data_IF_739013833050
#
_entry.id   IF_739013833050
#
_cell.length_a   1.000
_cell.length_b   1.000
_cell.length_c   1.000
_cell.angle_alpha   90.00
_cell.angle_beta   90.00
_cell.angle_gamma   90.00
#
_symmetry.space_group_name_H-M   'P 1'
#
loop_
_entity.id
_entity.type
_entity.pdbx_description
1 polymer ?
#
# COMPACT_ATOMS: atom_id res chain seq x y z
N UNK A 1 -21.14 -16.46 27.32
CA UNK A 1 -21.00 -16.51 25.98
C UNK A 1 -20.44 -17.96 25.32
N UNK A 2 -20.36 -18.95 26.07
CA UNK A 2 -20.41 -20.50 26.14
C UNK A 2 -21.57 -20.59 25.84
N UNK A 3 -22.54 -20.61 26.02
CA UNK A 3 -24.21 -21.15 26.31
C UNK A 3 -25.08 -20.99 24.72
N UNK A 4 -25.15 -22.17 24.33
CA UNK A 4 -25.44 -22.87 23.20
C UNK A 4 -26.83 -22.04 22.70
N UNK A 5 -27.75 -22.00 24.26
CA UNK A 5 -29.15 -21.42 23.88
C UNK A 5 -28.76 -19.57 23.41
N UNK A 6 -27.92 -19.35 24.12
CA UNK A 6 -27.88 -17.89 23.32
C UNK A 6 -27.34 -17.35 21.82
N UNK A 7 -27.77 -16.97 21.47
CA UNK A 7 -27.54 -17.36 19.61
C UNK A 7 -26.69 -16.12 19.42
N UNK A 8 -25.75 -16.00 18.19
CA UNK A 8 -24.50 -15.68 18.31
C UNK A 8 -24.65 -13.86 17.77
N UNK A 9 -26.19 -13.96 17.30
CA UNK A 9 -26.14 -12.37 16.97
C UNK A 9 -26.43 -11.56 18.64
N UNK A 10 -26.97 -11.97 19.31
CA UNK A 10 -27.16 -11.33 20.46
C UNK A 10 -25.77 -11.28 21.54
N UNK A 11 -24.69 -12.53 21.27
CA UNK A 11 -23.11 -12.28 21.65
C UNK A 11 -22.55 -11.49 20.82
N UNK A 12 -22.87 -11.03 19.71
CA UNK A 12 -22.10 -10.09 19.01
C UNK A 12 -22.67 -8.90 19.14
N UNK A 13 -23.91 -8.64 19.33
CA UNK A 13 -24.54 -7.34 19.67
C UNK A 13 -23.73 -6.78 20.81
N UNK A 14 -24.03 -7.72 21.55
CA UNK A 14 -23.45 -7.13 23.21
C UNK A 14 -22.33 -7.01 23.59
N UNK A 15 -21.36 -7.87 23.17
CA UNK A 15 -19.74 -7.40 22.96
C UNK A 15 -19.77 -6.01 22.36
N UNK A 16 -20.48 -6.01 20.49
CA UNK A 16 -19.97 -4.47 20.18
C UNK A 16 -20.63 -3.42 21.22
N UNK A 17 -21.57 -3.50 22.25
CA UNK A 17 -22.32 -2.87 22.95
C UNK A 17 -21.31 -2.42 24.39
N UNK A 18 -20.46 -3.11 24.66
CA UNK A 18 -19.66 -3.38 25.87
C UNK A 18 -18.35 -2.62 24.79
N UNK A 19 -17.94 -3.17 23.79
CA UNK A 19 -16.75 -2.06 23.25
C UNK A 19 -16.64 -0.85 22.79
N UNK A 20 -18.08 -0.67 22.53
CA UNK A 20 -17.89 1.16 22.06
C UNK A 20 -17.44 1.86 23.01
N UNK A 21 -17.47 1.72 24.48
CA UNK A 21 -16.61 2.57 25.32
C UNK A 21 -15.33 1.57 25.10
N UNK A 22 -13.87 2.97 24.47
CA UNK A 22 -13.09 2.64 24.69
C UNK A 22 -11.92 2.53 25.98
N UNK A 23 -12.80 3.36 27.04
CA UNK A 23 -11.78 3.28 28.20
C UNK A 23 -12.44 1.96 28.72
N UNK A 24 -13.46 1.62 28.49
CA UNK A 24 -14.14 0.17 29.39
C UNK A 24 -13.44 -0.86 28.96
N UNK A 25 -13.00 -1.02 27.06
CA UNK A 25 -12.56 -1.43 26.01
C UNK A 25 -10.52 -1.99 26.92
N UNK A 26 -10.23 -1.06 26.99
CA UNK A 26 -8.64 -0.99 27.57
C UNK A 26 -8.46 -1.51 28.98
N UNK A 27 -9.60 -1.09 30.23
CA UNK A 27 -9.55 -1.79 31.08
C UNK A 27 -9.70 -2.95 31.65
N UNK A 28 -10.43 -3.55 30.00
CA UNK A 28 -11.15 -5.67 30.08
C UNK A 28 -10.31 -5.57 29.31
N UNK A 29 -9.45 -5.31 28.22
CA UNK A 29 -8.69 -5.97 27.12
C UNK A 29 -8.97 -8.06 27.18
N UNK A 30 -8.07 -8.20 27.83
CA UNK A 30 -8.03 -9.54 28.66
C UNK A 30 -9.51 -10.38 28.56
N UNK A 31 -10.01 -9.75 29.57
CA UNK A 31 -11.63 -10.40 29.84
C UNK A 31 -12.29 -10.53 28.39
N UNK A 32 -12.09 -9.14 27.77
CA UNK A 32 -13.03 -9.38 26.55
C UNK A 32 -12.39 -10.16 25.26
N UNK A 33 -11.26 -10.52 25.60
CA UNK A 33 -9.89 -11.22 24.46
C UNK A 33 -10.79 -12.65 24.71
N UNK A 34 -10.68 -13.15 26.00
CA UNK A 34 -11.48 -14.24 26.40
C UNK A 34 -12.41 -14.38 26.02
N UNK A 35 -13.67 -13.58 26.13
CA UNK A 35 -14.76 -13.73 25.23
C UNK A 35 -15.04 -14.06 23.60
N UNK A 36 -13.82 -12.76 23.23
CA UNK A 36 -13.68 -13.26 21.43
C UNK A 36 -13.12 -13.98 20.90
N UNK A 37 -12.34 -14.58 22.09
CA UNK A 37 -11.00 -15.97 20.96
C UNK A 37 -12.67 -17.06 21.44
N UNK A 38 -13.63 -17.21 22.74
CA UNK A 38 -14.75 -18.07 23.40
C UNK A 38 -14.96 -18.14 21.98
N UNK A 39 -15.79 -17.31 21.25
CA UNK A 39 -16.48 -16.82 20.39
C UNK A 39 -16.39 -17.40 18.85
N UNK A 40 -14.52 -17.34 18.52
CA UNK A 40 -14.37 -17.58 17.61
C UNK A 40 -13.84 -19.41 17.61
N UNK A 41 -13.85 -20.01 18.53
CA UNK A 41 -13.33 -21.16 18.84
C UNK A 41 -14.93 -22.16 18.60
N UNK A 42 -16.00 -21.34 19.28
CA UNK A 42 -16.96 -22.40 19.08
C UNK A 42 -17.88 -21.87 17.35
N UNK A 43 -17.95 -20.70 16.94
CA UNK A 43 -18.47 -20.36 15.57
C UNK A 43 -17.20 -20.11 15.00
N UNK A 44 -16.04 -21.70 14.37
CA UNK A 44 -14.76 -21.41 13.96
C UNK A 44 -15.13 -20.97 12.30
N UNK A 45 -16.43 -21.18 11.61
CA UNK A 45 -16.30 -20.53 10.65
C UNK A 45 -17.11 -19.65 10.05
N UNK A 46 -17.86 -18.97 11.25
CA UNK A 46 -18.28 -18.03 10.80
C UNK A 46 -17.10 -16.16 10.71
N UNK A 47 -17.49 -15.61 9.62
CA UNK A 47 -16.42 -14.82 9.44
C UNK A 47 -16.71 -13.16 10.53
N UNK A 48 -17.99 -13.42 10.87
CA UNK A 48 -17.90 -12.41 11.52
C UNK A 48 -17.46 -12.33 13.68
N UNK A 49 -16.95 -13.92 13.64
CA UNK A 49 -16.52 -14.44 14.97
C UNK A 49 -14.82 -14.41 14.56
N UNK A 50 -14.29 -14.43 13.76
CA UNK A 50 -13.25 -14.63 12.98
C UNK A 50 -12.47 -13.21 13.13
N UNK A 51 -12.94 -12.49 12.46
CA UNK A 51 -12.54 -11.11 11.93
C UNK A 51 -12.32 -10.15 13.64
N UNK A 52 -13.75 -10.50 14.60
CA UNK A 52 -13.77 -9.82 16.08
C UNK A 52 -12.40 -10.33 16.59
N UNK A 53 -12.12 -11.39 16.81
CA UNK A 53 -10.96 -12.01 17.30
C UNK A 53 -9.91 -11.31 16.64
N UNK A 54 -9.74 -11.48 15.97
CA UNK A 54 -8.49 -10.69 14.54
C UNK A 54 -8.38 -9.57 15.10
N UNK A 55 -9.77 -8.81 14.71
CA UNK A 55 -9.43 -7.23 15.15
C UNK A 55 -9.43 -7.12 16.90
N UNK A 56 -9.43 -7.75 17.78
CA UNK A 56 -9.32 -7.72 18.91
C UNK A 56 -7.64 -7.75 18.96
N UNK A 57 -6.79 -8.81 18.69
CA UNK A 57 -5.58 -8.90 18.62
C UNK A 57 -4.53 -7.69 17.98
N UNK A 58 -5.36 -7.59 16.66
CA UNK A 58 -4.55 -6.14 16.76
C UNK A 58 -4.93 -4.73 17.08
N UNK A 59 -6.09 -4.62 17.48
CA UNK A 59 -6.50 -3.65 18.25
C UNK A 59 -5.23 -3.68 19.91
N UNK A 60 -5.18 -4.57 20.54
CA UNK A 60 -4.16 -4.76 21.84
C UNK A 60 -2.73 -5.06 20.93
N UNK A 61 -2.09 -4.33 19.65
CA UNK A 61 -0.69 -4.60 18.99
C UNK A 61 -0.31 -6.02 19.48
N UNK A 62 -1.19 -7.17 19.42
CA UNK A 62 -0.74 -8.95 19.62
C UNK A 62 -0.67 -8.87 17.88
N UNK A 63 0.52 -8.40 16.91
CA UNK A 63 0.35 -8.67 15.79
C UNK A 63 0.22 -9.77 15.63
N UNK A 64 1.63 -10.41 16.01
CA UNK A 64 2.13 -12.16 15.80
C UNK A 64 0.59 -12.61 16.01
N UNK A 65 -0.21 -12.83 17.13
CA UNK A 65 -0.88 -13.76 17.31
C UNK A 65 -2.19 -13.43 16.27
N UNK A 66 -2.66 -11.88 16.11
CA UNK A 66 -3.56 -11.63 15.25
C UNK A 66 -2.86 -12.43 13.42
N UNK A 67 -1.77 -12.54 13.04
CA UNK A 67 -1.10 -13.00 12.03
C UNK A 67 -1.26 -14.50 11.66
N UNK A 68 -0.85 -15.30 12.86
CA UNK A 68 -1.34 -16.94 13.33
C UNK A 68 -3.03 -16.78 13.10
N UNK A 69 -3.45 -16.52 13.65
CA UNK A 69 -5.03 -16.36 13.51
C UNK A 69 -5.48 -16.37 12.05
N UNK A 70 -5.29 -15.34 11.21
CA UNK A 70 -5.69 -14.64 9.93
C UNK A 70 -5.29 -16.28 9.17
N UNK A 71 -3.73 -16.41 9.27
CA UNK A 71 -3.03 -17.63 8.57
C UNK A 71 -4.20 -18.80 8.77
N UNK A 72 -4.59 -19.20 9.87
CA UNK A 72 -5.18 -20.13 10.22
C UNK A 72 -6.30 -20.38 8.98
N UNK A 73 -6.86 -19.48 8.52
CA UNK A 73 -8.27 -18.91 8.25
C UNK A 73 -8.12 -18.71 6.63
N UNK A 74 -6.42 -18.66 5.64
CA UNK A 74 -6.38 -18.79 4.24
C UNK A 74 -6.76 -19.73 3.43
N UNK A 75 -7.49 -21.03 4.29
CA UNK A 75 -7.73 -22.07 3.83
C UNK A 75 -8.92 -22.14 3.72
N UNK A 76 -9.82 -21.52 4.24
CA UNK A 76 -11.39 -21.59 4.13
C UNK A 76 -12.19 -21.31 3.05
N UNK A 77 -13.41 -22.11 2.94
CA UNK A 77 -13.89 -21.97 1.44
C UNK A 77 -15.65 -21.15 1.96
N UNK A 78 -15.35 -19.94 1.13
CA UNK A 78 -14.76 -19.75 0.25
C UNK A 78 -13.68 -18.73 0.58
N UNK A 79 -12.75 -18.54 -0.18
CA UNK A 79 -11.46 -17.82 0.25
C UNK A 79 -12.06 -16.47 0.57
N UNK A 80 -10.98 -15.49 1.39
CA UNK A 80 -11.86 -14.37 1.95
C UNK A 80 -10.45 -13.22 1.72
N UNK A 81 -10.58 -12.64 0.95
CA UNK A 81 -9.69 -11.22 0.57
C UNK A 81 -8.88 -10.45 1.79
N UNK A 82 -10.00 -10.38 2.50
CA UNK A 82 -9.56 -9.47 3.58
C UNK A 82 -8.50 -10.29 4.36
N UNK A 83 -8.71 -11.55 4.40
CA UNK A 83 -7.68 -12.31 5.58
C UNK A 83 -6.13 -12.32 4.68
N UNK A 84 -5.91 -12.54 3.31
CA UNK A 84 -5.11 -12.06 2.53
C UNK A 84 -4.25 -10.73 3.01
N UNK A 85 -5.10 -9.94 2.58
CA UNK A 85 -4.56 -8.48 2.98
C UNK A 85 -4.60 -8.66 4.75
N UNK A 86 -4.54 -8.63 5.33
CA UNK A 86 -4.73 -8.65 6.75
C UNK A 86 -2.87 -9.40 7.46
N UNK A 87 -3.00 -11.16 6.26
CA UNK A 87 -2.06 -11.05 6.06
C UNK A 87 -0.59 -10.90 5.95
N UNK A 88 -0.90 -9.79 4.67
CA UNK A 88 0.30 -9.42 3.97
C UNK A 88 0.22 -7.90 4.79
N UNK A 89 -0.53 -7.48 5.09
CA UNK A 89 -0.26 -5.83 5.77
C UNK A 89 0.59 -6.43 7.05
N UNK A 90 0.24 -7.18 8.00
CA UNK A 90 1.47 -7.35 9.23
C UNK A 90 2.39 -8.06 8.51
N UNK A 91 2.27 -9.04 7.64
CA UNK A 91 3.86 -9.59 7.04
C UNK A 91 4.89 -8.23 6.88
N UNK A 92 4.02 -7.10 6.22
CA UNK A 92 4.40 -6.13 5.64
C UNK A 92 5.20 -5.34 7.12
N UNK A 93 4.09 -5.12 7.94
CA UNK A 93 4.22 -4.75 9.36
C UNK A 93 5.89 -5.22 9.90
N UNK A 94 5.79 -6.44 10.36
CA UNK A 94 6.71 -7.10 11.04
C UNK A 94 8.06 -7.17 10.08
N UNK A 95 7.90 -6.63 9.11
CA UNK A 95 9.50 -7.01 8.08
C UNK A 95 9.90 -8.44 7.57
N UNK A 96 8.70 -9.50 7.64
CA UNK A 96 9.22 -10.75 7.09
C UNK A 96 9.35 -10.53 5.81
N UNK A 97 9.73 -10.18 4.71
CA UNK A 97 10.23 -10.08 3.43
C UNK A 97 9.61 -11.21 3.10
N UNK A 98 10.87 -12.72 3.23
CA UNK A 98 10.11 -13.48 2.18
C UNK A 98 8.47 -14.33 2.28
N UNK A 99 8.23 -14.35 3.15
CA UNK A 99 6.62 -14.55 3.47
C UNK A 99 5.73 -13.90 3.00
N UNK A 100 6.51 -12.44 3.22
CA UNK A 100 5.10 -11.14 2.69
C UNK A 100 4.99 -11.85 0.95
N UNK A 101 6.56 -11.92 0.65
CA UNK A 101 6.38 -12.23 -0.78
C UNK A 101 5.89 -13.67 -1.68
N UNK A 102 5.91 -14.65 -0.70
CA UNK A 102 5.01 -16.04 -0.85
C UNK A 102 3.56 -15.71 -0.37
N UNK A 103 3.02 -14.69 0.39
CA UNK A 103 1.84 -14.25 0.34
C UNK A 103 0.89 -13.52 -0.50
N UNK A 104 1.74 -11.91 -1.02
CA UNK A 104 1.23 -12.07 -2.26
C UNK A 104 1.37 -12.87 -3.32
N UNK A 105 1.93 -13.43 -3.62
CA UNK A 105 1.86 -14.43 -4.40
C UNK A 105 0.81 -15.47 -4.64
N UNK A 106 0.72 -15.92 -3.45
CA UNK A 106 -0.73 -17.18 -3.29
C UNK A 106 -1.74 -16.21 -3.21
N UNK A 107 -1.91 -14.64 -2.99
CA UNK A 107 -3.11 -13.97 -3.34
C UNK A 107 -3.75 -13.65 -4.40
N UNK A 108 -2.13 -13.53 -5.13
CA UNK A 108 -2.40 -13.39 -7.06
C UNK A 108 -3.36 -14.94 -7.58
N UNK A 109 -2.59 -16.04 -6.98
CA UNK A 109 -2.81 -16.91 -7.67
C UNK A 109 -4.69 -17.05 -7.21
N UNK A 110 -4.94 -16.99 -5.96
CA UNK A 110 -6.60 -16.91 -5.29
C UNK A 110 -7.79 -16.35 -6.12
N UNK A 111 -6.76 -14.90 -6.31
CA UNK A 111 -7.49 -13.77 -6.35
C UNK A 111 -6.96 -13.11 -7.99
N UNK A 112 -7.07 -13.87 -9.10
CA UNK A 112 -6.39 -13.54 -10.41
C UNK A 112 -7.09 -11.94 -10.85
N UNK A 113 -7.91 -12.06 -11.07
CA UNK A 113 -8.90 -11.19 -11.48
C UNK A 113 -8.50 -9.50 -10.38
N UNK A 114 -7.70 -9.40 -9.28
CA UNK A 114 -7.72 -8.45 -8.32
C UNK A 114 -6.43 -7.50 -8.51
N UNK A 115 -6.58 -6.27 -9.18
CA UNK A 115 -5.86 -5.66 -9.82
C UNK A 115 -4.66 -5.03 -8.36
N UNK A 116 -5.38 -4.71 -7.53
CA UNK A 116 -4.64 -4.50 -6.02
C UNK A 116 -3.21 -5.20 -5.60
N UNK A 117 -3.42 -6.72 -5.73
CA UNK A 117 -2.27 -7.65 -5.72
C UNK A 117 -1.23 -7.36 -6.70
N UNK A 118 -1.21 -7.19 -8.48
CA UNK A 118 -0.37 -6.94 -9.00
C UNK A 118 0.65 -5.90 -8.32
N UNK A 119 -0.42 -4.44 -7.85
CA UNK A 119 0.42 -3.59 -7.55
C UNK A 119 1.41 -3.59 -6.34
N UNK A 120 0.59 -4.24 -5.50
CA UNK A 120 1.50 -4.52 -4.08
C UNK A 120 2.55 -5.30 -4.34
N UNK A 121 2.90 -6.21 -5.49
CA UNK A 121 3.81 -6.77 -5.49
C UNK A 121 4.86 -5.72 -6.57
N UNK A 122 4.65 -4.92 -7.33
CA UNK A 122 5.39 -4.27 -8.06
C UNK A 122 6.16 -3.14 -7.01
N UNK A 123 5.38 -2.73 -6.37
CA UNK A 123 6.07 -1.72 -5.19
C UNK A 123 6.76 -2.76 -4.57
N UNK A 124 6.85 -4.06 -4.29
CA UNK A 124 7.91 -4.68 -2.91
C UNK A 124 9.08 -5.05 -4.85
N UNK A 125 8.75 -5.15 -5.51
CA UNK A 125 9.93 -5.73 -6.65
C UNK A 125 10.36 -3.80 -6.68
N UNK A 126 9.92 -2.95 -6.51
CA UNK A 126 10.74 -1.55 -6.38
C UNK A 126 11.82 -1.20 -5.18
N UNK A 127 11.20 -1.29 -4.27
CA UNK A 127 11.11 -1.37 -2.65
C UNK A 127 12.60 -2.26 -2.96
N UNK A 128 12.91 -3.45 -3.42
CA UNK A 128 13.65 -4.71 -3.73
C UNK A 128 14.90 -4.00 -4.19
N UNK A 129 14.75 -3.38 -5.26
CA UNK A 129 15.70 -2.77 -5.89
C UNK A 129 15.01 -3.30 -7.66
N UNK A 130 14.57 -4.41 -7.69
CA UNK A 130 13.49 -5.21 -8.95
C UNK A 130 13.15 -3.93 -9.88
N UNK A 131 13.42 -2.87 -10.53
CA UNK A 131 12.55 -1.71 -10.60
C UNK A 131 12.48 -2.25 -12.09
N UNK A 132 12.92 -2.95 -13.02
CA UNK A 132 12.43 -3.28 -14.35
C UNK A 132 11.29 -4.56 -14.37
N UNK A 133 11.44 -5.28 -12.71
CA UNK A 133 10.33 -6.27 -12.38
C UNK A 133 9.14 -5.52 -12.15
N UNK A 134 9.67 -3.90 -11.70
CA UNK A 134 8.07 -3.19 -10.84
C UNK A 134 7.89 -2.91 -11.93
N UNK A 135 8.29 -2.39 -13.03
CA UNK A 135 7.17 -1.49 -14.06
C UNK A 135 6.98 -2.64 -14.68
N UNK A 136 7.06 -4.03 -15.05
CA UNK A 136 6.55 -4.77 -16.08
C UNK A 136 5.49 -4.98 -15.01
N UNK A 137 5.26 -5.32 -13.87
CA UNK A 137 4.52 -5.56 -13.28
C UNK A 137 3.22 -4.61 -13.15
N UNK A 138 3.68 -3.20 -12.60
CA UNK A 138 2.62 -2.26 -12.77
C UNK A 138 1.70 -2.27 -14.36
N UNK A 139 2.98 -2.46 -15.25
CA UNK A 139 2.22 -2.46 -16.85
C UNK A 139 0.92 -3.84 -16.91
N UNK A 140 1.12 -4.73 -16.00
CA UNK A 140 0.05 -5.84 -16.20
C UNK A 140 -1.16 -5.03 -15.21
N UNK A 141 -0.89 -4.49 -14.20
CA UNK A 141 -1.74 -4.06 -13.64
C UNK A 141 -2.79 -2.83 -13.93
N UNK A 142 -2.26 -2.32 -15.10
CA UNK A 142 -2.75 -1.32 -16.25
C UNK A 142 -3.94 -2.05 -16.89
N UNK A 143 -3.45 -3.29 -17.41
CA UNK A 143 -4.53 -3.70 -17.86
C UNK A 143 -5.54 -4.78 -17.77
N UNK A 144 -5.37 -4.50 -16.07
CA UNK A 144 -6.62 -5.11 -15.00
C UNK A 144 -7.40 -3.74 -14.64
N UNK A 145 -6.62 -2.57 -14.27
CA UNK A 145 -7.38 -1.56 -13.83
C UNK A 145 -8.53 -0.89 -14.98
N UNK A 146 -9.47 -0.69 -14.56
CA UNK A 146 -11.23 -0.14 -15.00
C UNK A 146 -11.26 1.89 -15.33
N UNK A 147 -10.43 2.16 -13.87
CA UNK A 147 -10.88 3.63 -13.40
C UNK A 147 -9.64 4.16 -13.71
N UNK A 148 -10.15 5.31 -14.22
CA UNK A 148 -9.31 6.35 -14.55
C UNK A 148 -7.82 6.88 -13.32
N UNK A 149 -8.20 7.01 -12.45
CA UNK A 149 -7.91 7.62 -11.20
C UNK A 149 -7.28 6.39 -10.70
N UNK A 150 -7.03 5.26 -10.46
CA UNK A 150 -6.29 4.12 -10.70
C UNK A 150 -5.02 3.60 -11.27
N UNK A 151 -5.68 4.05 -12.54
CA UNK A 151 -4.95 4.26 -13.80
C UNK A 151 -3.65 5.10 -13.74
N UNK A 152 -4.10 6.25 -13.33
CA UNK A 152 -3.33 7.65 -13.40
C UNK A 152 -2.67 7.35 -12.11
N UNK A 153 -2.85 7.01 -10.98
CA UNK A 153 -1.90 6.38 -9.85
C UNK A 153 -0.77 5.64 -10.07
N UNK A 154 -1.13 4.20 -10.99
CA UNK A 154 -0.08 3.54 -11.56
C UNK A 154 0.58 4.08 -12.47
N UNK A 155 0.25 5.04 -13.15
CA UNK A 155 1.43 5.98 -14.30
C UNK A 155 2.23 6.65 -13.48
N UNK A 156 2.00 7.09 -12.06
CA UNK A 156 2.49 7.59 -11.38
C UNK A 156 3.60 6.91 -10.86
N UNK A 157 3.60 5.94 -10.06
CA UNK A 157 4.70 4.57 -9.39
C UNK A 157 5.60 4.13 -10.43
N UNK A 158 4.91 3.63 -12.03
CA UNK A 158 6.09 3.39 -13.33
C UNK A 158 7.02 4.84 -13.09
N UNK A 159 6.19 6.37 -12.98
CA UNK A 159 7.15 7.71 -13.03
C UNK A 159 8.39 7.20 -12.32
N UNK A 160 8.00 6.91 -10.91
CA UNK A 160 8.95 7.38 -10.01
C UNK A 160 9.75 5.94 -9.89
N UNK A 161 9.25 5.20 -10.62
CA UNK A 161 10.06 4.20 -11.50
C UNK A 161 11.17 3.91 -11.97
N UNK A 162 11.05 4.77 -13.00
CA UNK A 162 11.98 5.20 -14.06
C UNK A 162 12.84 6.77 -13.28
N UNK A 163 12.37 7.41 -12.31
CA UNK A 163 13.52 8.08 -11.51
C UNK A 163 14.36 7.15 -10.86
N UNK A 164 14.26 6.61 -9.99
CA UNK A 164 15.27 5.74 -9.42
C UNK A 164 15.72 4.88 -10.41
N UNK A 165 15.59 4.67 -11.47
CA UNK A 165 16.24 3.57 -12.70
C UNK A 165 17.25 4.91 -12.76
N UNK A 166 16.90 6.29 -13.23
CA UNK A 166 17.88 7.49 -13.59
C UNK A 166 18.42 7.66 -12.55
N UNK A 167 18.22 7.56 -11.67
CA UNK A 167 19.83 7.44 -9.84
C UNK A 167 20.45 7.02 -10.36
N UNK A 168 20.04 5.61 -10.04
CA UNK A 168 20.86 4.40 -9.97
C UNK A 168 21.91 4.20 -11.33
N UNK A 169 21.69 5.21 -12.28
CA UNK A 169 22.19 5.15 -13.88
C UNK A 169 23.46 6.13 -13.53
N UNK A 170 23.01 7.46 -12.75
CA UNK A 170 23.63 8.31 -11.98
C UNK A 170 24.51 8.14 -11.52
N UNK A 171 24.57 7.28 -10.32
CA UNK A 171 25.05 6.91 -9.27
C UNK A 171 26.32 5.98 -9.85
N UNK A 172 25.45 4.31 -10.61
CA UNK A 172 26.74 3.92 -10.88
C UNK A 172 27.94 4.30 -12.09
N UNK A 173 27.01 5.49 -12.67
CA UNK A 173 28.77 5.82 -13.82
C UNK A 173 29.67 6.58 -12.83
N UNK A 174 29.24 6.98 -11.22
CA UNK A 174 30.36 6.99 -10.70
C UNK A 174 31.52 5.26 -9.97
N UNK A 175 31.04 4.41 -9.94
CA UNK A 175 31.88 3.24 -10.05
C UNK A 175 32.41 2.30 -10.72
N UNK A 176 33.56 1.88 -11.50
CA UNK A 176 33.93 1.93 -12.63
C UNK A 176 33.64 0.66 -13.43
N UNK A 177 32.51 -0.22 -12.27
CA UNK A 177 32.23 -1.91 -12.85
C UNK A 177 31.48 -1.64 -13.70
N UNK A 178 32.21 -2.36 -15.03
CA UNK A 178 31.24 -2.74 -16.12
C UNK A 178 30.14 -3.18 -16.73
N UNK A 179 29.36 -2.71 -15.33
CA UNK A 179 27.67 -3.04 -16.33
C UNK A 179 27.18 -2.39 -17.15
N UNK A 180 27.00 -2.43 -18.04
CA UNK A 180 26.02 -1.68 -19.50
C UNK A 180 24.69 -1.34 -18.79
N UNK A 181 24.04 -1.04 -18.11
CA UNK A 181 22.81 -0.60 -18.11
C UNK A 181 21.94 -0.23 -19.38
N UNK A 182 20.69 -1.31 -19.56
CA UNK A 182 20.20 -1.46 -20.81
C UNK A 182 19.43 0.31 -21.15
N UNK A 183 19.31 0.90 -19.68
CA UNK A 183 18.94 2.49 -20.24
C UNK A 183 19.37 3.30 -19.74
N UNK A 184 20.08 4.39 -20.69
CA UNK A 184 20.74 5.86 -20.26
C UNK A 184 19.77 6.69 -19.22
N UNK A 185 20.48 7.56 -18.36
CA UNK A 185 20.00 8.48 -17.47
C UNK A 185 18.91 9.65 -18.42
N UNK A 186 19.35 9.51 -19.28
CA UNK A 186 18.42 10.58 -20.02
C UNK A 186 17.19 9.90 -20.82
N UNK A 187 16.92 8.45 -21.40
CA UNK A 187 16.01 8.15 -22.01
C UNK A 187 15.25 7.34 -20.11
N UNK A 188 15.31 7.40 -19.52
CA UNK A 188 15.02 6.87 -17.71
C UNK A 188 14.28 8.60 -17.59
N UNK A 189 15.08 9.56 -17.54
CA UNK A 189 13.93 10.95 -17.49
C UNK A 189 12.93 10.62 -18.06
N UNK A 190 13.28 10.99 -19.29
CA UNK A 190 11.80 10.87 -20.38
C UNK A 190 10.98 10.15 -20.47
N UNK A 191 11.42 8.78 -20.01
CA UNK A 191 9.88 7.95 -19.57
C UNK A 191 9.31 8.18 -18.37
N UNK A 192 10.01 8.70 -17.17
CA UNK A 192 9.81 9.32 -15.92
C UNK A 192 8.40 10.53 -16.11
N UNK A 193 8.78 11.50 -17.02
CA UNK A 193 7.87 12.27 -17.64
C UNK A 193 6.97 11.99 -18.20
N UNK A 194 7.18 11.34 -19.29
CA UNK A 194 6.13 10.82 -20.13
C UNK A 194 4.89 10.18 -19.31
N UNK A 195 5.31 9.24 -17.98
CA UNK A 195 4.67 9.01 -17.47
C UNK A 195 4.10 9.34 -16.77
N UNK A 196 4.80 10.55 -15.71
CA UNK A 196 3.84 11.80 -15.15
C UNK A 196 2.73 12.40 -16.19
N UNK A 197 3.12 12.81 -17.13
CA UNK A 197 2.08 13.22 -18.28
C UNK A 197 0.61 12.46 -18.27
N UNK A 198 0.82 10.95 -18.61
CA UNK A 198 -0.62 10.00 -18.98
C UNK A 198 -1.07 9.92 -17.07
N UNK A 199 -0.61 10.16 -16.12
CA UNK A 199 -0.90 9.86 -14.60
C UNK A 199 -1.51 10.86 -14.55
N UNK A 200 -1.39 12.50 -14.64
CA UNK A 200 -2.31 13.60 -14.57
C UNK A 200 -3.42 13.90 -15.91
N UNK A 201 -2.88 13.27 -16.88
CA UNK A 201 -4.05 12.92 -17.74
C UNK A 201 -5.26 12.29 -17.32
N UNK A 202 -5.12 10.92 -17.06
CA UNK A 202 -5.89 10.37 -16.47
C UNK A 202 -6.42 10.51 -14.85
N UNK A 203 -5.67 11.49 -14.07
CA UNK A 203 -5.99 11.79 -12.76
C UNK A 203 -5.53 13.01 -12.46
N UNK A 204 -6.03 14.04 -12.90
CA UNK A 204 -5.56 15.75 -12.45
C UNK A 204 -5.36 16.20 -11.12
N UNK A 205 -5.74 15.38 -10.40
CA UNK A 205 -5.97 15.45 -8.80
C UNK A 205 -4.96 14.60 -8.32
N UNK A 206 -3.75 14.18 -8.64
CA UNK A 206 -2.74 13.23 -8.17
C UNK A 206 -1.43 13.96 -7.69
N UNK A 207 -1.81 14.30 -6.04
CA UNK A 207 -0.85 15.24 -5.61
C UNK A 207 0.25 14.66 -5.41
N UNK A 208 0.74 13.39 -5.25
CA UNK A 208 1.64 13.03 -5.25
C UNK A 208 2.77 13.53 -6.60
N UNK A 209 2.28 12.84 -7.60
CA UNK A 209 3.01 12.86 -8.95
C UNK A 209 3.53 14.33 -9.50
N UNK A 210 2.13 15.73 -8.71
CA UNK A 210 2.14 16.85 -9.16
C UNK A 210 3.29 17.25 -8.37
N UNK A 211 3.24 17.15 -7.45
CA UNK A 211 4.82 16.95 -6.46
C UNK A 211 6.37 16.52 -6.85
N UNK A 212 6.08 15.36 -7.25
CA UNK A 212 7.43 14.93 -8.10
C UNK A 212 7.86 15.33 -9.06
N UNK A 213 6.99 15.14 -9.73
CA UNK A 213 7.25 15.96 -11.37
C UNK A 213 7.52 17.64 -10.89
N UNK A 214 6.85 18.36 -10.53
CA UNK A 214 7.34 19.70 -9.75
C UNK A 214 8.91 19.82 -9.41
N UNK A 215 9.21 19.32 -8.62
CA UNK A 215 10.47 18.87 -8.06
C UNK A 215 11.64 18.46 -9.18
N UNK A 216 11.49 17.58 -9.94
CA UNK A 216 12.51 16.94 -10.92
C UNK A 216 12.08 18.25 -11.90
N UNK A 217 11.20 18.90 -12.50
CA UNK A 217 11.58 19.87 -13.31
C UNK A 217 12.26 20.92 -12.55
N UNK A 218 12.14 21.57 -11.54
CA UNK A 218 12.80 22.76 -10.61
C UNK A 218 14.34 22.35 -10.56
N UNK A 219 14.30 20.90 -10.39
CA UNK A 219 16.12 20.64 -10.17
C UNK A 219 16.88 20.87 -11.64
N UNK A 220 16.11 20.77 -12.78
CA UNK A 220 16.50 21.32 -13.89
C UNK A 220 16.29 22.89 -14.77
N UNK A 221 15.83 23.48 -13.69
CA UNK A 221 15.65 25.00 -14.10
C UNK A 221 14.56 25.18 -15.18
N UNK A 222 13.87 24.10 -15.70
CA UNK A 222 12.77 23.47 -16.51
C UNK A 222 11.39 23.99 -16.25
N UNK A 223 10.58 24.70 -16.96
CA UNK A 223 9.33 24.91 -16.96
C UNK A 223 9.16 25.05 -15.06
N UNK A 224 9.52 26.27 -14.95
CA UNK A 224 9.60 26.76 -13.68
C UNK A 224 8.08 27.20 -12.73
N UNK A 225 7.90 27.91 -13.78
CA UNK A 225 6.29 28.02 -13.81
C UNK A 225 5.19 27.49 -13.65
N UNK A 226 5.25 25.90 -14.13
CA UNK A 226 4.53 25.26 -14.52
C UNK A 226 4.92 23.94 -12.83
N UNK A 227 6.46 24.12 -12.77
CA UNK A 227 6.22 23.51 -11.30
C UNK A 227 5.82 23.89 -10.18
N UNK A 228 5.75 25.28 -10.27
CA UNK A 228 5.18 26.34 -8.89
C UNK A 228 3.36 25.93 -8.81
N UNK A 229 2.91 26.01 -9.88
CA UNK A 229 1.66 25.40 -10.43
C UNK A 229 1.24 24.41 -9.81
N UNK A 230 1.98 23.37 -10.44
CA UNK A 230 1.85 22.21 -10.02
C UNK A 230 1.80 21.87 -8.04
N UNK A 231 3.32 22.57 -7.34
CA UNK A 231 3.46 22.21 -6.25
C UNK A 231 2.16 23.08 -5.53
N UNK A 232 1.71 23.88 -5.39
CA UNK A 232 0.94 24.65 -5.35
C UNK A 232 -0.32 23.77 -5.20
N UNK A 233 -0.48 23.22 -6.50
CA UNK A 233 -2.39 22.69 -6.89
C UNK A 233 -1.96 21.49 -5.67
N UNK A 234 -0.43 21.10 -5.74
CA UNK A 234 0.10 18.99 -4.29
C UNK A 234 -0.68 19.89 -3.27
N UNK A 235 -0.34 21.12 -2.71
CA UNK A 235 -0.31 21.22 -1.10
C UNK A 235 -2.22 21.97 -1.10
N UNK A 236 -2.83 22.54 -2.08
CA UNK A 236 -4.33 22.73 -1.98
C UNK A 236 -4.76 21.51 -2.08
N UNK A 237 -4.62 20.30 -2.07
CA UNK A 237 -5.32 18.93 -2.04
C UNK A 237 -4.92 17.92 -0.79
N UNK A 238 -3.30 18.43 -0.34
CA UNK A 238 -3.05 17.73 0.97
C UNK A 238 -2.44 18.63 1.72
N UNK A 239 -2.82 19.88 2.07
CA UNK A 239 -2.38 21.12 3.28
C UNK A 239 -1.50 20.73 4.19
N UNK A 240 -1.72 19.69 4.69
CA UNK A 240 -0.65 18.61 5.79
C UNK A 240 1.06 18.22 5.56
N UNK A 241 1.25 18.54 4.23
CA UNK A 241 2.06 16.93 3.80
C UNK A 241 2.96 18.12 3.81
N UNK A 242 3.97 17.65 4.45
CA UNK A 242 5.72 18.61 5.27
C UNK A 242 5.95 18.14 3.82
N UNK A 243 6.51 17.24 3.06
CA UNK A 243 7.04 16.90 1.74
C UNK A 243 6.61 17.82 0.48
N UNK A 244 5.57 17.94 0.34
CA UNK A 244 5.07 18.83 -0.70
C UNK A 244 5.40 20.65 -0.30
N UNK A 245 5.42 20.97 1.06
CA UNK A 245 5.43 22.65 1.69
C UNK A 245 7.43 22.80 1.04
N UNK A 246 7.98 21.93 1.71
CA UNK A 246 9.31 21.78 1.40
C UNK A 246 9.48 21.80 -0.13
N UNK A 247 8.52 20.99 -1.12
CA UNK A 247 8.88 21.29 -2.51
C UNK A 247 8.75 22.74 -3.19
N UNK A 248 7.71 23.00 -2.46
CA UNK A 248 7.22 24.42 -3.13
C UNK A 248 8.11 25.32 -2.42
N UNK A 249 8.23 25.47 -1.44
CA UNK A 249 9.30 26.28 -0.95
C UNK A 249 11.16 26.25 -1.75
N UNK A 250 11.44 25.42 -1.64
CA UNK A 250 12.06 24.82 -2.62
C UNK A 250 12.19 25.27 -4.46
N UNK A 251 11.23 25.06 -4.90
CA UNK A 251 10.78 26.30 -5.99
C UNK A 251 10.94 27.64 -6.03
N UNK A 252 10.13 28.22 -5.27
CA UNK A 252 10.11 29.58 -4.99
C UNK A 252 11.43 30.28 -4.40
N UNK A 253 12.32 29.41 -4.15
CA UNK A 253 13.72 29.81 -3.97
C UNK A 253 14.51 29.67 -4.50
N UNK A 254 14.42 29.08 -5.64
CA UNK A 254 15.16 29.08 -7.37
C UNK A 254 14.15 30.06 -8.21
N UNK A 255 13.18 30.82 -8.20
CA UNK A 255 12.41 31.31 -9.16
C UNK A 255 13.04 32.82 -9.00
#
# INVERSE_FOLDING_TARGET
YARPEFPLERKLELFGRITSDRKFYGEHYFALGALASTMALHYPTDKRTIDLYGDHLIAGGEIDAALQHFKLHLKDEPPQMDYYMAVIDMEEYLGHTDSLDHYVQRAMEVFPDDPTLPIRKANRLYVRGDLHGAIATFEQALEMVQTDSLRGQIWGYIGDTYNAIKERVESEKADTTGYKMRLSAKKAQKKCFEAYERSLALYSENAMVMNNYAYFLSLRGEQMERARQMSERAIKLESNNATYLDTYAWILYYM
#
